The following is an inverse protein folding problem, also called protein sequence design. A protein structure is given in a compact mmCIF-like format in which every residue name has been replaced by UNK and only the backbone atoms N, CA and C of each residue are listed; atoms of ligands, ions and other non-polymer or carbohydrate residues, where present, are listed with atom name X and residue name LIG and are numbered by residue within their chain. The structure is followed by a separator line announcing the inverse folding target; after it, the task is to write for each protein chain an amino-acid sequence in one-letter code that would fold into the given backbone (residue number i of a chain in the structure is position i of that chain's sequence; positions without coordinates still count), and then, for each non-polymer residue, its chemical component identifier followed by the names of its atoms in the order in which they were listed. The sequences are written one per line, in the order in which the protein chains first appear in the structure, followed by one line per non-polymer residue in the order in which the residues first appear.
data_IF_526837600480
#
_entry.id   IF_526837600480
#
_cell.length_a   1.000
_cell.length_b   1.000
_cell.length_c   1.000
_cell.angle_alpha   90.00
_cell.angle_beta   90.00
_cell.angle_gamma   90.00
#
_symmetry.space_group_name_H-M   'P 1'
#
loop_
_entity.id
_entity.type
_entity.pdbx_description
1 polymer ?
#
# COMPACT_ATOMS: atom_id res chain seq x y z
N UNK A 1 -12.20 -21.48 -12.15
CA UNK A 1 -12.75 -20.14 -12.47
C UNK A 1 -11.52 -19.25 -12.11
N UNK A 2 -11.18 -18.59 -13.55
CA UNK A 2 -10.33 -18.00 -13.52
C UNK A 2 -10.29 -16.17 -12.25
N UNK A 3 -8.67 -16.61 -11.78
CA UNK A 3 -9.01 -15.01 -10.93
C UNK A 3 -8.55 -14.08 -11.97
N UNK A 4 -9.91 -13.39 -12.31
CA UNK A 4 -9.57 -11.94 -13.56
C UNK A 4 -8.51 -11.11 -12.42
N UNK A 5 -8.44 -10.77 -11.50
CA UNK A 5 -7.16 -9.93 -10.55
C UNK A 5 -5.80 -10.24 -11.23
N UNK A 6 -5.38 -12.02 -11.27
CA UNK A 6 -4.29 -12.28 -12.09
C UNK A 6 -4.38 -11.99 -13.08
N UNK A 7 -5.05 -12.26 -13.70
CA UNK A 7 -5.31 -11.91 -15.62
C UNK A 7 -4.45 -10.33 -15.61
N UNK A 8 -5.34 -9.21 -14.79
CA UNK A 8 -4.86 -7.96 -14.89
C UNK A 8 -3.85 -7.71 -14.36
N UNK A 9 -3.32 -8.32 -13.39
CA UNK A 9 -1.96 -7.74 -13.00
C UNK A 9 -0.81 -8.28 -13.69
N UNK A 10 -1.12 -9.16 -14.79
CA UNK A 10 -0.45 -9.61 -15.49
C UNK A 10 -0.70 -8.85 -16.80
N UNK A 11 -1.21 -8.49 -17.33
CA UNK A 11 -1.54 -6.85 -18.44
C UNK A 11 -0.67 -5.94 -18.25
N UNK A 12 -1.07 -5.61 -16.55
CA UNK A 12 -0.29 -4.31 -16.14
C UNK A 12 1.03 -4.70 -15.65
N UNK A 13 1.96 -5.69 -15.87
CA UNK A 13 3.22 -5.85 -15.69
C UNK A 13 3.55 -5.83 -16.78
N UNK A 14 2.83 -6.69 -18.12
CA UNK A 14 3.16 -6.56 -19.60
C UNK A 14 3.48 -5.09 -19.95
N UNK A 15 2.40 -4.10 -19.38
CA UNK A 15 2.51 -2.72 -20.36
C UNK A 15 3.73 -1.86 -19.69
N UNK A 16 3.75 -2.24 -18.31
CA UNK A 16 4.92 -1.27 -17.62
C UNK A 16 6.44 -1.89 -18.22
N UNK A 17 6.36 -3.13 -18.67
CA UNK A 17 8.08 -3.34 -18.86
C UNK A 17 7.88 -2.72 -20.45
N UNK A 18 7.02 -2.73 -21.28
CA UNK A 18 6.85 -2.11 -22.32
C UNK A 18 6.82 -0.40 -22.67
N UNK A 19 6.94 0.39 -21.59
CA UNK A 19 6.54 1.57 -21.15
C UNK A 19 7.90 2.11 -22.08
N UNK A 20 7.99 2.68 -23.02
CA UNK A 20 9.21 3.46 -23.95
C UNK A 20 9.90 4.45 -22.79
N UNK A 21 11.52 4.44 -23.27
CA UNK A 21 12.26 5.28 -22.24
C UNK A 21 11.56 6.76 -22.68
N UNK A 22 11.56 6.97 -21.81
CA UNK A 22 10.74 8.54 -21.33
C UNK A 22 10.10 8.99 -21.24
N UNK A 23 8.57 7.82 -21.66
CA UNK A 23 7.33 8.01 -20.54
C UNK A 23 7.51 7.70 -19.51
N UNK A 24 6.76 8.43 -18.58
CA UNK A 24 7.15 9.13 -17.37
C UNK A 24 5.72 8.43 -16.38
N UNK A 25 4.61 7.75 -17.15
CA UNK A 25 3.40 7.32 -16.69
C UNK A 25 3.65 5.32 -16.84
N UNK A 26 4.05 4.95 -15.58
CA UNK A 26 4.22 3.57 -15.20
C UNK A 26 3.06 3.14 -14.24
N UNK A 27 3.10 1.95 -13.15
CA UNK A 27 2.18 1.68 -12.51
C UNK A 27 2.78 2.60 -10.96
N UNK A 28 3.88 2.37 -11.03
CA UNK A 28 4.22 3.14 -9.41
C UNK A 28 3.62 5.08 -9.74
N UNK A 29 4.07 5.31 -10.67
CA UNK A 29 3.90 6.91 -10.89
C UNK A 29 2.30 7.11 -10.95
N UNK A 30 1.68 5.89 -11.36
CA UNK A 30 -0.11 6.08 -11.29
C UNK A 30 -0.23 5.61 -9.32
N UNK A 31 -0.16 5.12 -8.87
CA UNK A 31 0.28 4.41 -7.65
C UNK A 31 0.40 5.80 -6.99
N UNK A 32 1.47 6.35 -6.81
CA UNK A 32 2.07 7.84 -5.85
C UNK A 32 0.64 9.18 -6.55
N UNK A 33 -0.02 9.25 -7.54
CA UNK A 33 -0.87 10.25 -7.96
C UNK A 33 -2.01 9.85 -7.37
N UNK A 34 -2.53 7.92 -6.98
CA UNK A 34 -3.86 7.79 -6.23
C UNK A 34 -3.59 8.06 -4.68
N UNK A 35 -2.75 7.94 -4.24
CA UNK A 35 -2.20 8.21 -2.98
C UNK A 35 -2.08 9.61 -2.62
N UNK A 36 -1.33 10.57 -3.44
CA UNK A 36 -1.32 11.89 -3.26
C UNK A 36 -3.06 12.80 -3.34
N UNK A 37 -4.19 12.11 -4.02
CA UNK A 37 -5.21 12.63 -3.83
C UNK A 37 -5.98 11.86 -2.85
N UNK A 38 -5.64 11.47 -1.83
CA UNK A 38 -6.52 10.93 -0.72
C UNK A 38 -6.03 11.26 0.49
N UNK A 39 -6.79 12.58 0.77
CA UNK A 39 -6.41 13.14 2.33
C UNK A 39 -6.41 12.22 3.79
N UNK A 40 -5.08 11.76 4.11
CA UNK A 40 -5.19 10.84 5.31
C UNK A 40 -5.42 11.63 6.84
N UNK A 41 -5.08 13.16 6.53
CA UNK A 41 -5.09 13.83 7.71
C UNK A 41 -6.56 13.63 8.27
N UNK A 42 -7.27 14.06 7.43
CA UNK A 42 -8.92 14.20 7.89
C UNK A 42 -9.41 12.89 8.26
N UNK A 43 -9.30 11.74 7.18
CA UNK A 43 -9.87 10.50 7.75
C UNK A 43 -9.35 9.28 8.34
N UNK A 44 -7.82 9.81 9.04
CA UNK A 44 -7.70 8.86 10.00
C UNK A 44 -7.41 7.59 9.60
N UNK A 45 -6.63 7.65 8.45
CA UNK A 45 -6.35 5.99 7.98
C UNK A 45 -5.54 4.74 8.96
N UNK A 46 -5.01 5.30 10.57
CA UNK A 46 -4.08 4.63 11.09
C UNK A 46 -4.86 3.36 11.69
N UNK A 47 -6.50 3.73 12.14
CA UNK A 47 -7.61 2.99 12.41
C UNK A 47 -7.90 1.58 11.91
N UNK A 48 -8.15 2.15 10.28
CA UNK A 48 -8.55 1.26 8.95
C UNK A 48 -7.77 0.00 9.26
N UNK A 49 -6.56 0.36 8.93
CA UNK A 49 -5.30 -0.49 9.29
C UNK A 49 -4.71 -1.26 10.27
N UNK A 50 -5.33 -0.96 11.35
CA UNK A 50 -5.07 -1.64 12.40
C UNK A 50 -6.40 -3.06 12.58
N UNK A 51 -7.52 -2.08 12.17
CA UNK A 51 -8.51 -2.94 11.96
C UNK A 51 -8.78 -3.71 10.48
N UNK A 52 -8.19 -3.39 9.91
CA UNK A 52 -7.73 -5.09 8.59
C UNK A 52 -6.44 -5.43 9.05
N UNK A 53 -5.70 -5.02 10.25
CA UNK A 53 -5.05 -5.89 10.66
C UNK A 53 -5.50 -7.31 11.78
N UNK A 54 -6.36 -6.55 12.04
CA UNK A 54 -7.34 -7.75 13.16
C UNK A 54 -8.08 -8.78 12.47
N UNK A 55 -8.80 -7.90 11.47
CA UNK A 55 -9.61 -9.12 10.59
C UNK A 55 -9.18 -10.28 10.34
N UNK A 56 -8.12 -9.50 8.93
CA UNK A 56 -7.31 -10.49 8.12
C UNK A 56 -6.79 -12.05 8.70
N UNK A 57 -6.56 -12.37 7.68
CA UNK A 57 -6.16 -14.07 7.99
C UNK A 57 -4.87 -14.14 8.00
N UNK A 58 -4.44 -13.36 7.08
CA UNK A 58 -3.53 -13.16 6.30
C UNK A 58 -2.33 -11.82 6.77
N UNK A 59 -2.38 -12.14 8.06
CA UNK A 59 -1.38 -11.09 9.21
C UNK A 59 -0.07 -10.35 8.53
N UNK A 60 0.78 -11.68 7.62
CA UNK A 60 1.72 -11.31 7.34
C UNK A 60 1.95 -10.25 5.97
N UNK A 61 0.63 -10.53 4.70
CA UNK A 61 0.60 -9.92 4.00
C UNK A 61 0.15 -8.83 4.37
N UNK A 62 -0.34 -8.15 5.42
CA UNK A 62 -0.42 -7.09 5.84
C UNK A 62 0.21 -5.93 6.21
N UNK A 63 1.58 -6.86 7.18
CA UNK A 63 2.28 -6.00 7.43
C UNK A 63 3.62 -5.71 6.26
N UNK A 64 3.32 -6.97 5.09
CA UNK A 64 4.51 -6.22 3.81
C UNK A 64 3.78 -5.15 2.91
N UNK A 65 2.40 -5.19 3.36
CA UNK A 65 1.58 -4.06 1.89
C UNK A 65 1.85 -2.73 2.97
N UNK A 66 2.22 -2.89 3.91
CA UNK A 66 2.62 -1.50 5.09
C UNK A 66 3.82 -1.45 5.09
N UNK A 67 4.71 -1.74 5.00
CA UNK A 67 5.86 -1.65 4.43
C UNK A 67 6.04 -1.11 3.25
N UNK A 68 5.72 -1.60 2.45
CA UNK A 68 6.02 -0.86 0.60
C UNK A 68 5.22 0.18 0.39
N UNK A 69 4.23 0.81 1.19
CA UNK A 69 3.99 2.08 1.90
C UNK A 69 4.28 2.70 2.49
N UNK A 70 4.67 2.70 3.40
CA UNK A 70 5.48 3.32 4.33
C UNK A 70 6.88 3.75 4.81
N UNK A 71 7.67 2.02 4.26
CA UNK A 71 9.04 1.88 4.60
C UNK A 71 9.64 1.88 5.64
N UNK A 72 8.50 1.38 6.65
CA UNK A 72 9.09 1.21 8.25
C UNK A 72 8.03 -0.28 8.75
N UNK A 73 8.88 -0.88 9.13
CA UNK A 73 7.87 -2.31 9.76
C UNK A 73 6.98 -1.54 10.41
N UNK A 74 5.76 -2.72 10.26
CA UNK A 74 4.39 -2.41 11.09
C UNK A 74 4.40 -2.32 12.52
N UNK A 75 5.52 -3.53 12.95
CA UNK A 75 5.89 -3.13 14.63
C UNK A 75 6.00 -2.16 15.18
N UNK A 76 7.26 -1.64 14.21
CA UNK A 76 8.29 -0.49 14.63
C UNK A 76 7.37 0.90 14.60
N UNK A 77 6.23 0.86 13.86
CA UNK A 77 5.40 2.24 13.23
C UNK A 77 4.74 1.84 14.77
N UNK A 78 4.07 1.03 15.36
CA UNK A 78 2.95 0.65 16.60
C UNK A 78 4.01 0.89 17.88
N UNK A 79 5.19 0.56 18.20
CA UNK A 79 6.14 1.00 18.98
C UNK A 79 6.71 3.01 18.68
N UNK A 80 6.87 3.09 17.77
CA UNK A 80 6.67 4.94 17.56
C UNK A 80 5.10 5.35 17.75
N UNK A 81 3.88 4.82 17.64
CA UNK A 81 3.19 5.83 17.87
C UNK A 81 2.96 5.31 19.78
N UNK A 82 3.02 3.99 20.15
CA UNK A 82 3.63 4.32 22.04
C UNK A 82 4.13 5.18 22.42
N UNK A 83 5.15 5.36 22.40
CA UNK A 83 6.27 6.46 22.71
C UNK A 83 5.51 7.89 22.16
N UNK A 84 5.37 8.11 21.15
CA UNK A 84 4.59 9.44 20.83
C UNK A 84 3.38 10.31 21.07
N UNK A 85 2.47 9.40 21.10
CA UNK A 85 1.19 9.41 21.28
C UNK A 85 0.63 9.92 23.09
N UNK A 86 1.57 8.70 23.52
CA UNK A 86 1.85 8.49 25.21
C UNK A 86 2.04 9.88 25.63
N UNK A 87 1.48 10.82 26.08
CA UNK A 87 1.63 12.41 27.14
C UNK A 87 1.42 11.59 28.28
#
# INVERSE_FOLDING_TARGET
MTDWTLEMIEEVEKLNVNTPYGQIIDADTILVDALQTNDFELSGIAQDIFNIYKESQDKLSVKKIFYEFVGVEFDEYLMKCQKEISR
#
